data_IF_785906584088
#
_entry.id   IF_785906584088
#
_cell.length_a   1.000
_cell.length_b   1.000
_cell.length_c   1.000
_cell.angle_alpha   90.00
_cell.angle_beta   90.00
_cell.angle_gamma   90.00
#
_symmetry.space_group_name_H-M   'P 1'
#
loop_
_entity.id
_entity.type
_entity.pdbx_description
1 polymer ?
#
# COMPACT_ATOMS: atom_id res chain seq x y z
N UNK A 1 -23.98 27.88 18.15
CA UNK A 1 -22.83 27.22 18.03
C UNK A 1 -23.03 26.23 17.12
N UNK A 2 -22.46 26.49 15.71
CA UNK A 2 -23.10 25.58 14.56
C UNK A 2 -21.44 24.28 14.85
N UNK A 3 -21.59 23.72 15.02
CA UNK A 3 -20.71 22.39 14.59
C UNK A 3 -20.61 22.17 13.51
N UNK A 4 -18.79 22.49 13.04
CA UNK A 4 -18.58 22.12 11.40
C UNK A 4 -18.56 20.82 11.06
N UNK A 5 -18.97 20.27 9.57
CA UNK A 5 -19.11 18.99 9.61
C UNK A 5 -17.68 18.51 9.50
N UNK A 6 -17.09 18.31 10.15
CA UNK A 6 -16.13 17.42 10.39
C UNK A 6 -15.80 16.85 8.91
N UNK A 7 -14.21 17.19 8.00
CA UNK A 7 -13.90 16.02 7.00
C UNK A 7 -14.55 15.03 7.67
N UNK A 8 -14.92 14.01 6.76
CA UNK A 8 -14.88 12.82 7.47
C UNK A 8 -13.72 12.24 6.52
N UNK A 9 -12.47 12.17 7.13
CA UNK A 9 -11.52 11.78 7.12
C UNK A 9 -12.02 10.10 7.44
N UNK A 10 -11.09 9.52 6.29
CA UNK A 10 -11.84 8.64 5.72
C UNK A 10 -10.98 7.44 6.68
N UNK A 11 -11.81 7.37 7.94
CA UNK A 11 -10.82 6.49 8.70
C UNK A 11 -10.48 4.72 8.35
N UNK A 12 -9.23 4.65 8.57
CA UNK A 12 -8.69 3.44 8.14
C UNK A 12 -9.88 2.50 8.65
N UNK A 13 -10.65 1.64 8.05
CA UNK A 13 -10.72 0.39 9.37
C UNK A 13 -10.08 -0.28 9.78
N UNK A 14 -10.25 -0.37 11.11
CA UNK A 14 -9.65 -1.27 11.76
C UNK A 14 -9.83 -2.89 11.48
N UNK A 15 -9.06 -3.27 10.98
CA UNK A 15 -9.40 -5.04 10.99
C UNK A 15 -9.28 -5.85 12.23
N UNK A 16 -9.82 -6.36 12.29
CA UNK A 16 -9.44 -7.09 13.86
C UNK A 16 -9.69 -8.72 13.84
N UNK A 17 -9.97 -9.46 12.56
CA UNK A 17 -9.85 -10.60 12.21
C UNK A 17 -11.36 -11.05 11.52
N UNK A 18 -12.29 -9.88 12.12
CA UNK A 18 -13.76 -10.52 11.30
C UNK A 18 -13.61 -9.87 10.16
N UNK A 19 -14.96 -10.34 9.37
CA UNK A 19 -15.19 -10.05 8.01
C UNK A 19 -14.73 -9.26 6.99
N UNK A 20 -13.06 -10.28 6.96
CA UNK A 20 -12.24 -9.74 5.89
C UNK A 20 -12.69 -9.25 4.31
N UNK A 21 -13.76 -10.02 4.09
CA UNK A 21 -13.71 -9.51 2.46
C UNK A 21 -14.84 -7.74 2.90
N UNK A 22 -15.43 -7.44 3.65
CA UNK A 22 -15.46 -6.23 4.21
C UNK A 22 -14.81 -4.90 4.52
N UNK A 23 -13.50 -5.61 5.00
CA UNK A 23 -12.28 -4.61 5.62
C UNK A 23 -11.60 -4.28 4.28
N UNK A 24 -11.21 -5.62 3.58
CA UNK A 24 -10.36 -5.71 2.46
C UNK A 24 -11.47 -4.59 0.84
N UNK A 25 -12.74 -4.65 1.02
CA UNK A 25 -13.06 -4.09 -0.08
C UNK A 25 -13.09 -2.72 0.55
N UNK A 26 -12.84 -1.96 1.61
CA UNK A 26 -13.13 -0.73 1.98
C UNK A 26 -11.34 -0.24 2.21
N UNK A 27 -10.48 -1.36 2.11
CA UNK A 27 -9.09 -1.01 2.46
C UNK A 27 -8.54 -0.60 0.81
N UNK A 28 -9.33 -1.12 0.02
CA UNK A 28 -8.82 -1.31 -1.55
C UNK A 28 -9.22 -0.01 -1.92
N UNK A 29 -10.09 0.33 -1.58
CA UNK A 29 -10.80 1.51 -1.90
C UNK A 29 -10.17 2.84 -1.34
N UNK A 30 -9.59 2.93 -0.22
CA UNK A 30 -8.88 3.90 0.33
C UNK A 30 -6.89 4.25 -0.38
N UNK A 31 -6.32 2.91 -0.47
CA UNK A 31 -5.70 2.67 -1.43
C UNK A 31 -5.42 2.94 -2.69
N UNK A 32 -6.74 2.77 -3.43
CA UNK A 32 -7.12 3.53 -4.76
C UNK A 32 -7.36 4.90 -4.99
N UNK A 33 -8.05 5.40 -3.93
CA UNK A 33 -7.92 7.02 -3.88
C UNK A 33 -6.74 7.67 -3.23
N UNK A 34 -5.60 7.21 -2.81
CA UNK A 34 -4.12 7.29 -2.35
C UNK A 34 -3.45 7.18 -4.09
N UNK A 35 -4.06 6.21 -5.31
CA UNK A 35 -3.18 5.89 -5.90
C UNK A 35 -2.08 5.02 -5.74
N UNK A 36 -2.61 3.92 -4.84
CA UNK A 36 -1.65 3.15 -4.28
C UNK A 36 -2.11 1.68 -4.51
N UNK A 37 -2.41 1.28 -4.78
CA UNK A 37 -3.63 -0.09 -4.90
C UNK A 37 -2.50 -0.66 -5.94
N UNK A 38 -2.20 0.11 -6.96
CA UNK A 38 -1.26 -0.87 -8.00
C UNK A 38 -0.45 -1.47 -7.82
N UNK A 39 0.97 -0.75 -6.66
CA UNK A 39 2.13 -1.41 -5.51
C UNK A 39 1.64 -2.40 -5.00
N UNK A 40 0.32 -2.53 -4.01
CA UNK A 40 0.07 -3.28 -3.26
C UNK A 40 -0.50 -4.64 -4.02
N UNK A 41 -1.23 -4.53 -5.23
CA UNK A 41 -1.56 -5.45 -5.89
C UNK A 41 -0.30 -6.35 -6.97
N UNK A 42 0.08 -5.85 -7.29
CA UNK A 42 1.24 -6.06 -8.47
C UNK A 42 2.75 -6.12 -7.68
N UNK A 43 2.81 -5.40 -6.72
CA UNK A 43 4.20 -5.12 -5.94
C UNK A 43 5.18 -3.80 -7.10
N UNK A 44 6.30 -4.16 -6.74
CA UNK A 44 7.15 -2.89 -7.50
C UNK A 44 8.78 -4.00 -7.74
N UNK A 45 9.42 -3.83 -8.95
CA UNK A 45 10.40 -4.72 -9.08
C UNK A 45 11.56 -3.28 -8.81
N UNK A 46 12.54 -4.06 -7.86
CA UNK A 46 13.38 -2.94 -7.48
C UNK A 46 14.92 -3.00 -8.84
N UNK A 47 14.34 -4.38 -9.34
CA UNK A 47 15.30 -4.73 -10.45
C UNK A 47 15.54 -4.20 -11.68
N UNK A 48 14.45 -3.42 -12.28
CA UNK A 48 13.71 -2.99 -13.27
C UNK A 48 13.01 -1.88 -13.14
N UNK A 49 13.49 -0.33 -12.81
CA UNK A 49 13.14 1.00 -13.20
C UNK A 49 12.43 0.88 -14.46
N UNK A 50 11.18 0.33 -15.24
CA UNK A 50 10.80 0.19 -16.50
C UNK A 50 11.16 1.66 -17.14
N UNK A 51 11.66 1.88 -18.23
CA UNK A 51 11.85 3.00 -18.72
C UNK A 51 11.03 3.49 -19.86
N UNK A 52 10.19 4.64 -19.20
CA UNK A 52 9.24 5.28 -20.34
C UNK A 52 10.26 5.61 -21.59
N UNK A 53 9.68 5.39 -22.63
CA UNK A 53 10.59 5.60 -23.86
C UNK A 53 11.11 7.07 -23.99
N UNK A 54 12.37 7.21 -23.60
CA UNK A 54 13.07 8.08 -24.53
C UNK A 54 14.62 7.95 -24.55
N UNK A 55 15.22 7.95 -25.78
CA UNK A 55 16.89 7.83 -25.98
C UNK A 55 17.62 9.14 -25.67
N UNK A 56 18.70 8.65 -25.40
CA UNK A 56 19.82 9.86 -24.85
C UNK A 56 19.99 10.14 -23.50
N UNK A 57 21.88 10.24 -22.97
CA UNK A 57 22.54 10.57 -22.27
C UNK A 57 22.55 9.57 -20.89
N UNK A 58 23.10 9.25 -20.73
CA UNK A 58 23.75 8.40 -19.86
C UNK A 58 24.15 8.77 -18.38
N UNK A 59 24.09 9.91 -17.88
CA UNK A 59 24.06 10.98 -16.88
C UNK A 59 22.65 11.28 -16.30
N UNK A 60 21.86 11.67 -17.13
CA UNK A 60 20.39 12.15 -16.47
C UNK A 60 19.38 10.75 -16.53
N UNK A 61 19.95 9.92 -16.52
CA UNK A 61 18.89 8.37 -16.83
C UNK A 61 19.03 7.74 -16.02
N UNK A 62 20.18 7.75 -15.44
CA UNK A 62 20.30 7.01 -13.88
C UNK A 62 19.94 7.77 -12.67
N UNK A 63 19.71 9.51 -12.65
CA UNK A 63 19.40 10.58 -11.71
C UNK A 63 17.67 9.95 -11.77
N UNK A 64 17.56 10.09 -12.83
CA UNK A 64 15.59 9.98 -12.91
C UNK A 64 15.27 8.85 -12.52
N UNK A 65 16.13 7.81 -13.06
CA UNK A 65 15.95 6.45 -12.62
C UNK A 65 15.65 6.37 -10.88
N UNK A 66 16.93 6.59 -10.60
CA UNK A 66 17.04 6.49 -8.51
C UNK A 66 16.26 7.83 -8.10
N UNK A 67 15.70 8.75 -8.63
CA UNK A 67 14.18 9.67 -8.41
C UNK A 67 12.84 9.02 -8.59
N UNK A 68 12.64 8.32 -9.37
CA UNK A 68 11.34 7.44 -9.74
C UNK A 68 11.64 5.62 -8.88
N UNK A 69 12.83 5.49 -8.24
CA UNK A 69 12.83 4.84 -7.43
C UNK A 69 12.54 4.71 -6.23
N UNK A 70 13.09 5.84 -5.67
CA UNK A 70 12.92 6.56 -4.50
C UNK A 70 11.61 6.98 -4.11
N UNK A 71 10.47 7.44 -5.38
CA UNK A 71 8.74 7.65 -5.00
C UNK A 71 8.24 6.64 -4.90
N UNK A 72 9.18 5.15 -5.35
CA UNK A 72 7.89 4.03 -5.49
C UNK A 72 8.48 3.66 -3.99
N UNK A 73 9.48 3.88 -3.51
CA UNK A 73 9.89 3.29 -2.05
C UNK A 73 8.96 3.84 -1.34
N UNK A 74 8.61 5.33 -1.55
CA UNK A 74 8.21 5.93 -0.66
C UNK A 74 6.26 5.75 -0.55
N UNK A 75 6.18 5.67 -1.90
CA UNK A 75 4.55 5.37 -2.34
C UNK A 75 4.27 3.53 -1.33
N UNK A 76 4.92 2.84 -1.55
CA UNK A 76 4.84 1.67 -1.18
C UNK A 76 4.98 1.65 0.97
N UNK A 77 6.02 2.79 1.09
CA UNK A 77 6.03 2.45 2.85
C UNK A 77 4.15 3.31 3.27
N UNK A 78 4.39 4.75 2.10
CA UNK A 78 2.90 5.11 2.51
C UNK A 78 1.87 4.08 2.40
N UNK A 79 1.98 3.47 1.50
CA UNK A 79 0.98 2.03 1.52
C UNK A 79 0.95 1.17 2.50
N UNK A 80 2.08 0.66 2.92
CA UNK A 80 2.46 -0.39 4.30
C UNK A 80 1.97 0.80 5.45
N UNK A 81 2.37 1.59 5.75
CA UNK A 81 2.10 2.15 7.03
C UNK A 81 -0.26 2.38 6.72
N UNK A 82 -0.57 2.50 5.74
CA UNK A 82 -2.09 2.56 5.73
C UNK A 82 -2.43 1.20 6.09
N UNK A 83 -1.80 0.06 5.77
CA UNK A 83 -2.06 -1.32 6.17
C UNK A 83 -1.92 -1.36 7.56
N UNK A 84 -0.36 -0.78 7.87
CA UNK A 84 -0.21 -1.19 9.40
C UNK A 84 -1.74 -0.81 10.59
N UNK A 85 -2.09 0.49 9.80
CA UNK A 85 -2.93 1.20 10.77
C UNK A 85 -4.21 0.77 10.64
N UNK A 86 -4.39 -0.14 10.10
CA UNK A 86 -5.84 -0.55 9.67
C UNK A 86 -6.02 -2.22 9.98
N UNK A 87 -5.13 -2.64 10.87
CA UNK A 87 -4.83 -3.95 11.50
C UNK A 87 -4.91 -3.73 13.13
N UNK A 88 -5.36 -4.40 14.00
CA UNK A 88 -5.18 -4.46 15.40
C UNK A 88 -4.23 -4.78 16.02
N UNK A 89 -3.55 -4.77 16.98
CA UNK A 89 -2.59 -5.39 17.70
C UNK A 89 -2.38 -6.75 18.07
N UNK A 90 -3.85 -7.28 17.90
CA UNK A 90 -3.84 -8.69 17.18
C UNK A 90 -3.39 -9.13 16.16
N UNK A 91 -3.46 -8.76 14.92
CA UNK A 91 -3.37 -8.70 13.75
C UNK A 91 -2.00 -8.34 13.26
N UNK A 92 -1.52 -7.23 13.88
CA UNK A 92 -0.09 -6.66 13.54
C UNK A 92 0.78 -7.76 13.67
N UNK A 93 0.74 -8.66 14.73
CA UNK A 93 1.91 -9.36 14.50
C UNK A 93 2.41 -10.27 13.36
N UNK A 94 1.27 -10.41 12.85
CA UNK A 94 1.06 -11.78 11.11
C UNK A 94 1.95 -10.90 10.29
N UNK A 95 2.05 -9.64 10.16
CA UNK A 95 2.61 -8.85 9.06
C UNK A 95 3.73 -7.86 9.73
N UNK A 96 3.77 -8.26 10.45
CA UNK A 96 5.25 -7.82 11.40
C UNK A 96 6.55 -7.83 10.70
N UNK A 97 7.12 -8.34 9.97
CA UNK A 97 8.64 -8.99 9.25
C UNK A 97 8.05 -8.48 7.85
N UNK A 98 6.58 -7.95 7.55
CA UNK A 98 6.44 -7.75 6.21
C UNK A 98 7.10 -6.30 6.35
N UNK A 99 8.11 -6.07 4.89
CA UNK A 99 8.88 -4.81 4.68
C UNK A 99 8.22 -4.24 3.47
N UNK A 100 6.86 -4.82 2.69
CA UNK A 100 6.54 -4.14 1.73
C UNK A 100 4.99 -4.09 1.81
N UNK A 101 4.17 -2.93 1.01
CA UNK A 101 2.50 -3.29 1.46
C UNK A 101 2.40 -4.15 0.76
N UNK A 102 2.50 -4.93 -0.81
CA UNK A 102 2.18 -6.22 -0.73
C UNK A 102 2.39 -7.27 -0.10
N UNK A 103 3.38 -7.63 0.43
CA UNK A 103 3.97 -8.55 1.56
C UNK A 103 2.66 -8.38 2.39
N UNK A 104 2.65 -7.62 3.06
CA UNK A 104 1.89 -7.48 4.17
C UNK A 104 0.04 -7.56 3.79
N UNK A 105 -0.18 -7.04 2.27
CA UNK A 105 -1.37 -7.33 2.14
C UNK A 105 -1.59 -9.19 1.89
N UNK A 106 -0.62 -9.70 1.01
CA UNK A 106 -0.96 -10.90 0.73
C UNK A 106 -0.69 -12.17 2.35
N UNK A 107 -0.22 -11.48 3.00
CA UNK A 107 -0.44 -12.34 4.75
C UNK A 107 -1.42 -12.43 4.82
N UNK A 108 -2.55 -11.25 5.06
CA UNK A 108 -3.65 -10.66 5.58
C UNK A 108 -4.54 -11.52 4.47
N UNK A 109 -4.23 -11.79 3.41
CA UNK A 109 -5.39 -12.28 2.41
C UNK A 109 -5.28 -13.61 2.74
N UNK A 110 -4.13 -14.37 3.07
CA UNK A 110 -3.86 -15.61 2.31
C UNK A 110 -4.28 -16.07 3.79
N UNK A 111 -4.30 -15.79 5.23
CA UNK A 111 -4.58 -15.77 6.64
C UNK A 111 -6.23 -15.75 6.64
N UNK A 112 -7.05 -14.70 6.12
CA UNK A 112 -7.75 -14.19 6.70
C UNK A 112 -9.24 -14.66 5.34
N UNK A 113 -8.76 -14.74 4.20
CA UNK A 113 -9.34 -15.46 3.25
C UNK A 113 -9.71 -16.65 3.09
N UNK A 114 -8.37 -17.74 3.04
CA UNK A 114 -8.14 -18.62 2.97
C UNK A 114 -7.61 -18.89 1.39
N UNK A 115 -7.08 -19.83 0.83
CA UNK A 115 -6.56 -20.53 -0.05
C UNK A 115 -8.35 -21.46 -0.62
N UNK A 116 -9.14 -21.18 -1.38
CA UNK A 116 -10.54 -21.92 -1.67
C UNK A 116 -9.75 -23.02 -2.69
#
# INVERSE_FOLDING_TARGET
>A
MASEPGTAELRTPVFNGENYEFWSIRMKTILKSHGLWDLVENGFDVSDPKPGKEEEEGSKVAEVEKSTMAEILMKDARALGLIQSAVSDQIFPKILNEETSKGAWDILKQEFRGDK
#
